data_IF_603575379278
#
_entry.id   IF_603575379278
#
_cell.length_a   1.000
_cell.length_b   1.000
_cell.length_c   1.000
_cell.angle_alpha   90.00
_cell.angle_beta   90.00
_cell.angle_gamma   90.00
#
_symmetry.space_group_name_H-M   'P 1'
#
loop_
_entity.id
_entity.type
_entity.pdbx_description
1 polymer ?
#
# COMPACT_ATOMS: atom_id res chain seq x y z
N UNK A 1 14.39 11.28 -8.77
CA UNK A 1 13.96 11.64 -7.92
C UNK A 1 14.23 12.98 -7.57
N UNK A 2 13.60 14.07 -7.09
CA UNK A 2 14.21 16.09 -7.20
C UNK A 2 14.30 15.75 -5.30
N UNK A 3 16.05 16.20 -5.54
CA UNK A 3 16.74 16.21 -4.40
C UNK A 3 16.35 17.91 -4.34
N UNK A 4 15.64 18.54 -2.71
CA UNK A 4 15.70 19.56 -2.09
C UNK A 4 16.75 20.02 -2.12
N UNK A 5 16.85 21.22 -3.09
CA UNK A 5 18.15 22.14 -3.12
C UNK A 5 18.94 22.64 -1.89
N UNK A 6 18.58 22.18 -0.36
CA UNK A 6 18.92 22.98 0.62
C UNK A 6 19.09 21.34 1.56
N UNK A 7 18.62 20.20 0.84
CA UNK A 7 19.24 19.22 2.16
C UNK A 7 19.59 17.95 1.21
N UNK A 8 19.87 17.80 0.27
CA UNK A 8 20.69 17.18 -0.57
C UNK A 8 20.67 15.45 -0.25
N UNK A 9 19.44 14.98 0.10
CA UNK A 9 19.28 14.08 0.91
C UNK A 9 19.30 13.60 2.20
N UNK A 10 19.94 14.41 2.81
CA UNK A 10 20.10 14.40 4.52
C UNK A 10 21.66 15.14 4.38
N UNK A 11 22.34 14.87 3.37
CA UNK A 11 23.60 15.51 3.18
C UNK A 11 23.73 16.85 3.74
N UNK A 12 22.66 17.83 3.85
CA UNK A 12 22.40 19.01 3.74
C UNK A 12 22.23 19.33 6.01
N UNK A 13 21.70 18.27 6.35
CA UNK A 13 21.47 17.81 7.69
C UNK A 13 22.49 18.60 8.41
N UNK A 14 23.99 17.34 8.34
CA UNK A 14 24.88 18.14 9.40
C UNK A 14 25.14 19.35 9.48
N UNK A 15 25.13 19.88 7.61
CA UNK A 15 25.93 21.59 7.07
C UNK A 15 24.12 22.22 7.74
N UNK A 16 23.35 22.37 8.34
CA UNK A 16 22.14 23.30 8.79
C UNK A 16 22.24 23.52 10.08
N UNK A 17 22.38 22.17 10.89
CA UNK A 17 22.48 22.17 12.40
C UNK A 17 24.18 22.12 12.65
N UNK A 18 24.18 22.91 13.22
CA UNK A 18 25.99 23.13 13.96
C UNK A 18 25.67 22.18 15.47
N UNK A 19 26.35 20.66 15.56
CA UNK A 19 26.69 20.75 16.92
C UNK A 19 27.94 20.59 17.37
N UNK A 20 28.48 21.30 17.32
CA UNK A 20 30.20 21.42 17.83
C UNK A 20 30.33 22.11 18.97
N UNK A 21 30.62 21.37 19.91
CA UNK A 21 30.93 21.32 21.24
C UNK A 21 29.85 20.55 22.14
N UNK A 22 28.73 19.88 21.38
CA UNK A 22 27.95 19.26 22.25
C UNK A 22 27.60 18.11 21.97
N UNK A 23 28.41 17.54 20.71
CA UNK A 23 28.56 15.96 20.13
C UNK A 23 28.35 14.85 21.62
N UNK A 24 29.44 15.04 22.77
CA UNK A 24 29.44 14.12 23.74
C UNK A 24 28.85 14.50 24.70
N UNK A 25 27.53 15.52 24.90
CA UNK A 25 26.83 15.64 25.22
C UNK A 25 26.15 14.66 25.92
N UNK A 26 25.35 14.14 27.19
CA UNK A 26 24.49 12.71 27.00
C UNK A 26 22.97 13.32 27.09
N UNK A 27 22.52 12.69 26.42
CA UNK A 27 21.03 12.81 26.12
C UNK A 27 20.37 11.82 26.17
N UNK A 28 19.06 11.47 26.09
CA UNK A 28 17.76 10.51 25.28
C UNK A 28 16.89 10.96 24.74
N UNK A 29 16.75 9.55 24.05
CA UNK A 29 15.13 10.02 22.71
C UNK A 29 14.44 8.44 22.67
N UNK A 30 13.54 9.05 22.04
CA UNK A 30 12.00 8.32 22.49
C UNK A 30 11.89 8.02 20.79
N UNK A 31 12.05 5.83 20.44
CA UNK A 31 11.85 5.32 19.41
C UNK A 31 10.85 4.62 19.43
N UNK A 32 10.15 3.85 18.44
CA UNK A 32 9.16 2.88 18.29
C UNK A 32 9.79 1.78 17.78
N UNK A 33 9.54 0.68 18.14
CA UNK A 33 10.58 -0.65 17.92
C UNK A 33 9.40 -1.85 18.11
N UNK A 34 9.90 -2.62 17.07
CA UNK A 34 8.97 -3.73 17.23
C UNK A 34 9.28 -5.13 18.29
N UNK A 35 8.90 -5.51 19.18
CA UNK A 35 9.13 -6.76 19.89
C UNK A 35 9.10 -7.73 19.18
N UNK A 36 9.51 -8.96 20.21
CA UNK A 36 9.82 -10.15 19.62
C UNK A 36 8.23 -10.88 19.37
N UNK A 37 6.79 -10.37 19.60
CA UNK A 37 5.34 -10.61 19.64
C UNK A 37 4.99 -9.81 18.42
N UNK A 38 5.95 -8.99 17.83
CA UNK A 38 5.28 -7.99 16.72
C UNK A 38 4.53 -6.79 17.33
N UNK A 39 4.80 -6.82 18.33
CA UNK A 39 3.75 -5.59 19.31
C UNK A 39 4.61 -3.84 18.94
N UNK A 40 4.62 -2.85 18.61
CA UNK A 40 5.21 -1.67 18.56
C UNK A 40 5.08 -1.02 20.28
N UNK A 41 6.11 -0.85 20.33
CA UNK A 41 7.15 -0.44 21.81
C UNK A 41 7.60 0.81 21.94
N UNK A 42 7.08 2.05 22.55
CA UNK A 42 7.88 3.33 22.61
C UNK A 42 8.90 2.97 23.67
N UNK A 43 10.50 2.95 23.08
CA UNK A 43 11.10 2.97 23.85
C UNK A 43 12.34 3.92 24.17
N UNK A 44 12.68 3.88 24.99
CA UNK A 44 13.68 4.90 25.55
C UNK A 44 15.20 4.60 25.35
N UNK A 45 16.22 5.43 24.19
CA UNK A 45 17.45 5.19 24.21
C UNK A 45 18.32 6.73 24.53
N UNK A 46 19.33 5.88 25.48
CA UNK A 46 20.02 6.64 26.16
C UNK A 46 21.44 6.61 25.73
N UNK A 47 21.95 7.79 25.08
CA UNK A 47 23.28 8.25 24.30
C UNK A 47 24.03 9.65 24.60
N UNK A 48 24.41 9.97 23.39
CA UNK A 48 25.23 10.92 23.18
C UNK A 48 24.27 11.68 21.93
N UNK A 49 24.32 13.08 22.25
CA UNK A 49 24.09 13.94 21.04
C UNK A 49 24.17 13.30 19.45
N UNK A 50 25.44 13.31 19.48
CA UNK A 50 26.56 12.39 18.43
C UNK A 50 25.34 11.29 18.02
N UNK A 51 24.96 10.25 18.61
CA UNK A 51 24.58 9.04 18.18
C UNK A 51 23.31 9.56 18.04
N UNK A 52 22.37 10.58 18.43
CA UNK A 52 21.20 11.11 18.21
C UNK A 52 20.85 11.85 16.57
N UNK A 53 22.37 12.57 16.37
CA UNK A 53 22.12 13.31 14.90
C UNK A 53 22.39 12.18 13.98
N UNK A 54 23.30 11.23 13.84
CA UNK A 54 23.47 10.08 13.33
C UNK A 54 22.20 8.92 13.01
N UNK A 55 21.61 9.11 14.15
CA UNK A 55 19.86 8.29 13.87
C UNK A 55 19.30 9.19 13.25
N UNK A 56 19.17 10.42 13.42
CA UNK A 56 18.05 11.05 12.89
C UNK A 56 18.27 11.25 11.21
N UNK A 57 19.61 11.52 11.22
CA UNK A 57 20.39 11.10 9.41
C UNK A 57 19.70 10.27 8.82
N UNK A 58 20.32 9.07 9.55
CA UNK A 58 19.73 8.34 8.85
C UNK A 58 18.33 7.99 8.43
N UNK A 59 17.21 7.84 8.96
CA UNK A 59 15.88 7.89 9.31
C UNK A 59 15.49 9.18 8.37
N UNK A 60 15.99 10.34 7.66
CA UNK A 60 15.30 11.27 7.33
C UNK A 60 15.19 11.11 5.85
N UNK A 61 16.35 10.50 5.11
CA UNK A 61 15.91 10.43 3.60
C UNK A 61 14.05 9.74 3.51
N UNK A 62 14.09 8.27 4.49
CA UNK A 62 12.69 7.29 4.62
C UNK A 62 11.68 8.33 5.01
N UNK A 63 11.93 9.10 6.12
CA UNK A 63 11.18 10.52 6.65
C UNK A 63 10.45 11.38 5.13
N UNK A 64 11.71 12.19 4.56
CA UNK A 64 11.05 13.04 3.38
C UNK A 64 10.67 12.30 2.61
N UNK A 65 10.83 11.06 1.62
CA UNK A 65 10.07 10.12 1.07
C UNK A 65 8.75 10.06 1.42
N UNK A 66 8.41 9.79 3.04
CA UNK A 66 7.01 9.02 3.11
C UNK A 66 6.23 10.67 3.25
N UNK A 67 7.35 11.75 3.39
CA UNK A 67 6.39 13.54 3.60
C UNK A 67 5.98 13.55 1.93
N UNK A 68 6.81 13.09 1.06
CA UNK A 68 6.54 13.63 -0.20
C UNK A 68 5.68 12.97 -0.96
N UNK A 69 5.19 11.56 -0.43
CA UNK A 69 4.21 10.55 -1.38
C UNK A 69 3.07 11.40 -0.57
N UNK A 70 3.35 11.03 1.04
CA UNK A 70 1.73 11.83 1.62
C UNK A 70 0.95 12.56 0.52
N UNK A 71 1.92 14.07 0.95
CA UNK A 71 1.68 15.23 0.16
C UNK A 71 0.91 15.03 -1.31
N UNK A 72 1.73 14.43 -1.57
CA UNK A 72 0.95 14.32 -3.59
C UNK A 72 -0.02 13.42 -3.40
N UNK A 73 -0.27 12.64 -2.77
CA UNK A 73 -1.22 11.78 -2.72
C UNK A 73 -2.46 12.77 -2.35
N UNK A 74 -2.20 13.45 -1.22
CA UNK A 74 -3.28 14.32 -0.38
C UNK A 74 -3.77 15.69 -1.99
N UNK A 75 -3.02 16.19 -1.89
CA UNK A 75 -3.15 17.34 -3.22
C UNK A 75 -3.59 16.20 -4.53
N UNK A 76 -3.42 15.21 -4.87
CA UNK A 76 -4.51 14.78 -6.25
C UNK A 76 -5.87 14.11 -5.75
N UNK A 77 -6.00 13.40 -4.42
CA UNK A 77 -6.94 12.96 -3.78
C UNK A 77 -8.31 14.51 -3.43
N UNK A 78 -7.69 15.74 -3.28
CA UNK A 78 -8.49 17.00 -2.94
C UNK A 78 -9.10 17.17 -4.79
N UNK A 79 -7.76 17.25 -5.59
CA UNK A 79 -7.98 17.99 -6.76
C UNK A 79 -9.54 17.11 -7.71
N UNK A 80 -8.77 15.64 -7.27
CA UNK A 80 -9.84 14.92 -7.85
C UNK A 80 -11.67 14.97 -7.08
N UNK A 81 -11.40 15.02 -5.74
CA UNK A 81 -12.91 15.82 -5.48
C UNK A 81 -13.42 17.00 -5.29
N UNK A 82 -12.44 18.04 -5.88
CA UNK A 82 -12.87 19.25 -6.43
C UNK A 82 -13.51 19.24 -7.79
N UNK A 83 -12.92 18.48 -9.01
CA UNK A 83 -13.77 18.14 -9.69
C UNK A 83 -14.97 16.82 -9.78
N UNK A 84 -14.83 16.42 -8.64
CA UNK A 84 -16.56 15.70 -8.63
C UNK A 84 -17.55 16.30 -8.03
N UNK A 85 -17.11 17.71 -7.53
CA UNK A 85 -18.32 18.81 -6.34
C UNK A 85 -18.78 19.53 -7.77
N UNK A 86 -18.02 20.14 -8.92
CA UNK A 86 -18.17 21.05 -8.95
C UNK A 86 -20.26 21.24 -9.30
N UNK A 87 -20.71 22.90 -9.80
CA UNK A 87 -22.24 22.79 -9.60
C UNK A 87 -22.46 23.02 -11.32
N UNK A 88 -21.91 23.00 -11.97
CA UNK A 88 -21.68 22.16 -13.20
C UNK A 88 -22.28 20.66 -13.45
N UNK A 89 -23.83 20.51 -13.48
CA UNK A 89 -24.90 18.80 -13.42
C UNK A 89 -24.27 17.63 -14.36
N UNK A 90 -22.88 18.41 -14.77
CA UNK A 90 -22.63 17.08 -15.91
C UNK A 90 -21.57 16.11 -15.51
N UNK A 91 -21.20 16.11 -14.15
CA UNK A 91 -20.06 14.75 -13.58
C UNK A 91 -20.40 13.45 -14.00
N UNK A 92 -19.69 13.10 -15.28
CA UNK A 92 -19.75 11.51 -16.08
C UNK A 92 -18.33 10.70 -14.88
N UNK A 93 -17.80 11.51 -13.88
CA UNK A 93 -16.99 11.23 -12.86
C UNK A 93 -17.32 11.53 -11.43
N UNK A 94 -17.08 9.96 -10.77
CA UNK A 94 -17.32 10.03 -9.61
C UNK A 94 -15.85 9.68 -8.28
N UNK A 95 -15.71 10.34 -7.54
CA UNK A 95 -15.02 10.12 -6.36
C UNK A 95 -15.51 8.91 -5.34
N UNK A 96 -14.78 7.44 -5.11
CA UNK A 96 -15.09 7.12 -3.80
C UNK A 96 -14.20 6.77 -3.01
N UNK A 97 -14.15 7.13 -1.63
CA UNK A 97 -13.47 6.42 -0.87
C UNK A 97 -14.24 5.77 -0.15
N UNK A 98 -13.33 4.31 0.42
CA UNK A 98 -13.47 3.24 1.03
C UNK A 98 -12.64 2.98 2.58
N UNK A 99 -13.29 2.33 3.36
CA UNK A 99 -12.57 1.93 4.50
C UNK A 99 -13.28 0.74 5.22
N UNK A 100 -12.80 -0.57 5.77
CA UNK A 100 -13.14 -1.47 6.87
C UNK A 100 -13.55 -0.46 8.22
N UNK A 101 -14.18 0.13 8.72
CA UNK A 101 -14.29 0.98 9.97
C UNK A 101 -13.94 -0.45 11.12
N UNK A 102 -13.65 -0.45 12.39
CA UNK A 102 -13.68 -1.42 13.09
C UNK A 102 -15.16 -1.86 13.64
N UNK A 103 -14.88 -3.55 13.55
CA UNK A 103 -16.17 -3.85 13.62
C UNK A 103 -16.95 -3.11 14.78
N UNK A 104 -18.25 -2.92 14.79
CA UNK A 104 -19.33 -3.58 15.54
C UNK A 104 -19.41 -3.85 16.92
N UNK A 105 -19.09 -4.02 18.26
CA UNK A 105 -19.54 -4.86 18.96
C UNK A 105 -20.83 -5.07 19.59
N UNK A 106 -21.39 -5.56 19.22
CA UNK A 106 -23.18 -6.28 19.51
C UNK A 106 -22.97 -6.34 21.03
N UNK A 107 -23.96 -4.84 22.02
CA UNK A 107 -23.84 -5.07 23.42
C UNK A 107 -25.45 -4.48 23.47
N UNK A 108 -25.69 -5.69 24.97
CA UNK A 108 -26.97 -5.16 25.51
C UNK A 108 -27.26 -4.17 26.54
N UNK A 109 -27.91 -4.01 26.96
CA UNK A 109 -28.12 -2.40 28.02
C UNK A 109 -27.61 -3.11 29.12
N UNK A 110 -28.72 -4.02 29.41
CA UNK A 110 -28.72 -5.10 30.63
C UNK A 110 -27.96 -6.45 30.51
N UNK A 111 -26.96 -6.69 29.91
CA UNK A 111 -25.88 -7.27 29.75
C UNK A 111 -25.42 -8.35 31.07
N UNK A 112 -25.95 -9.88 30.90
CA UNK A 112 -25.56 -10.32 32.11
C UNK A 112 -23.84 -10.67 31.69
N UNK A 113 -23.26 -11.17 33.17
CA UNK A 113 -21.90 -11.40 32.77
C UNK A 113 -21.33 -12.60 32.18
N UNK A 114 -22.15 -13.26 31.92
CA UNK A 114 -21.61 -14.16 30.74
C UNK A 114 -21.68 -13.94 29.20
N UNK A 115 -22.63 -13.16 28.85
CA UNK A 115 -22.89 -12.37 27.68
C UNK A 115 -21.54 -11.20 27.27
N UNK A 116 -21.18 -11.07 28.61
CA UNK A 116 -20.00 -9.72 28.54
C UNK A 116 -18.58 -11.13 27.51
N UNK A 117 -18.75 -12.18 27.81
CA UNK A 117 -17.37 -12.74 27.09
C UNK A 117 -17.59 -13.51 25.76
N UNK A 118 -19.09 -13.32 25.31
CA UNK A 118 -19.27 -13.90 23.99
C UNK A 118 -20.11 -12.86 23.11
N UNK A 119 -19.41 -11.52 22.92
CA UNK A 119 -20.48 -10.68 22.17
C UNK A 119 -20.10 -11.01 20.65
N UNK A 120 -20.85 -10.62 19.91
CA UNK A 120 -21.26 -10.77 18.58
C UNK A 120 -20.72 -9.62 17.84
N UNK A 121 -19.90 -9.77 16.92
CA UNK A 121 -19.54 -7.93 16.12
C UNK A 121 -20.40 -8.19 14.54
N UNK A 122 -20.47 -6.72 14.00
CA UNK A 122 -21.43 -6.49 12.57
C UNK A 122 -19.56 -6.08 12.20
N UNK A 123 -19.64 -6.28 10.81
CA UNK A 123 -18.34 -5.44 9.95
C UNK A 123 -18.73 -4.93 9.35
N UNK A 124 -18.26 -3.95 9.26
CA UNK A 124 -18.78 -2.43 8.60
C UNK A 124 -17.38 -1.99 7.54
N UNK A 125 -18.21 -1.38 6.67
CA UNK A 125 -17.59 -1.16 5.19
C UNK A 125 -18.62 0.52 4.98
N UNK A 126 -17.31 0.85 5.08
CA UNK A 126 -17.35 2.43 4.76
C UNK A 126 -17.46 3.29 3.89
N UNK A 127 -18.58 3.96 3.01
CA UNK A 127 -17.57 4.91 1.80
C UNK A 127 -18.81 6.12 1.97
N UNK A 128 -17.61 6.77 1.10
CA UNK A 128 -18.22 8.33 0.91
C UNK A 128 -17.84 8.35 -0.60
N UNK A 129 -18.89 8.71 -1.48
CA UNK A 129 -18.73 8.83 -2.71
C UNK A 129 -19.50 10.46 -3.49
N UNK A 130 -18.29 11.21 -3.53
CA UNK A 130 -19.21 12.73 -4.42
C UNK A 130 -19.13 12.29 -5.96
N UNK A 131 -20.49 12.71 -5.94
CA UNK A 131 -20.59 13.35 -7.34
C UNK A 131 -21.90 14.14 -7.25
N UNK A 132 -22.11 14.49 -8.54
CA UNK A 132 -23.20 15.51 -8.95
C UNK A 132 -23.24 17.10 -7.93
N UNK A 133 -21.70 17.33 -7.47
CA UNK A 133 -22.04 18.32 -6.35
C UNK A 133 -22.42 17.87 -5.35
N UNK A 134 -22.34 16.49 -4.63
CA UNK A 134 -22.90 16.27 -3.56
C UNK A 134 -22.01 15.35 -2.97
N UNK A 135 -22.08 15.05 -1.88
CA UNK A 135 -21.34 14.01 -0.77
C UNK A 135 -22.58 12.95 -0.15
N UNK A 136 -22.00 11.74 -0.84
CA UNK A 136 -23.16 10.31 -0.29
C UNK A 136 -22.31 9.49 0.41
N UNK A 137 -23.49 9.43 1.31
CA UNK A 137 -22.27 8.11 2.64
C UNK A 137 -22.88 7.05 2.83
N UNK A 138 -21.92 6.24 2.60
CA UNK A 138 -22.57 4.45 2.86
C UNK A 138 -21.81 3.87 3.78
N UNK A 139 -22.91 2.78 4.27
CA UNK A 139 -22.23 1.85 5.52
C UNK A 139 -22.77 0.46 4.79
N UNK A 140 -22.04 -0.82 4.40
CA UNK A 140 -22.46 -1.70 4.07
C UNK A 140 -21.82 -2.44 5.81
N UNK A 141 -23.22 -3.45 5.79
CA UNK A 141 -23.28 -3.97 7.46
C UNK A 141 -22.91 -5.45 6.91
N UNK A 142 -22.22 -6.13 7.24
CA UNK A 142 -22.44 -7.73 7.53
C UNK A 142 -21.70 -8.75 9.12
N UNK A 143 -22.64 -9.96 8.70
CA UNK A 143 -22.13 -10.43 9.85
C UNK A 143 -20.81 -11.22 9.63
N UNK A 144 -20.39 -11.55 8.64
CA UNK A 144 -19.27 -11.88 7.63
C UNK A 144 -17.81 -10.61 8.23
N UNK A 145 -17.19 -11.32 8.97
CA UNK A 145 -16.08 -10.60 9.53
C UNK A 145 -14.56 -10.77 8.91
N UNK A 146 -14.25 -11.80 8.34
CA UNK A 146 -13.00 -11.75 7.14
C UNK A 146 -12.94 -11.07 7.02
N UNK A 147 -13.09 -9.79 6.03
CA UNK A 147 -12.66 -8.29 5.42
C UNK A 147 -12.39 -9.06 4.37
N UNK A 148 -12.63 -10.35 3.49
CA UNK A 148 -11.92 -10.82 2.50
C UNK A 148 -12.33 -9.98 1.01
N UNK A 149 -10.86 -10.34 -0.21
CA UNK A 149 -11.44 -10.09 -1.73
C UNK A 149 -12.74 -10.32 -1.77
N UNK A 150 -13.54 -11.88 -0.96
CA UNK A 150 -14.90 -11.54 -1.98
C UNK A 150 -16.34 -10.69 -1.07
N UNK A 151 -15.56 -10.48 0.38
CA UNK A 151 -16.42 -8.63 1.12
C UNK A 151 -15.93 -7.82 0.00
N UNK A 152 -15.08 -7.59 0.17
CA UNK A 152 -14.22 -6.25 -0.56
C UNK A 152 -14.81 -6.11 -1.77
N UNK A 153 -15.47 -7.22 -2.64
CA UNK A 153 -15.33 -7.05 -4.31
C UNK A 153 -17.20 -7.15 -4.15
N UNK A 154 -17.91 -7.51 -3.13
CA UNK A 154 -18.96 -7.53 -3.24
C UNK A 154 -19.61 -6.49 -2.63
N UNK A 155 -18.81 -5.89 -1.72
CA UNK A 155 -19.11 -4.27 -1.48
C UNK A 155 -18.71 -3.50 -2.08
N UNK A 156 -17.73 -3.38 -3.14
CA UNK A 156 -17.69 -2.72 -4.25
C UNK A 156 -18.39 -2.70 -5.56
N UNK A 157 -19.26 -3.63 -5.66
CA UNK A 157 -20.05 -4.29 -6.20
C UNK A 157 -21.12 -3.86 -6.08
N UNK A 158 -22.01 -3.70 -4.80
CA UNK A 158 -23.15 -2.86 -4.15
C UNK A 158 -22.93 -1.51 -4.51
N UNK A 159 -22.07 -0.55 -4.26
CA UNK A 159 -21.60 0.71 -4.01
C UNK A 159 -21.38 0.93 -5.40
N UNK A 160 -21.17 0.44 -6.40
CA UNK A 160 -21.12 1.22 -7.90
C UNK A 160 -22.20 0.98 -8.32
N UNK A 161 -23.45 0.23 -7.90
CA UNK A 161 -24.27 -0.18 -8.01
C UNK A 161 -25.61 1.18 -7.91
N UNK A 162 -24.96 2.01 -6.85
CA UNK A 162 -25.67 3.47 -6.43
C UNK A 162 -25.01 4.46 -7.38
N UNK A 163 -24.62 4.01 -7.95
CA UNK A 163 -23.67 5.73 -8.92
C UNK A 163 -25.06 5.75 -9.77
N UNK A 164 -25.12 6.98 -10.64
CA UNK A 164 -26.19 7.12 -11.40
C UNK A 164 -25.69 6.62 -12.95
N UNK A 165 -26.58 6.42 -13.68
CA UNK A 165 -26.06 6.05 -15.31
C UNK A 165 -25.67 7.14 -16.14
N UNK A 166 -25.24 8.02 -15.19
CA UNK A 166 -24.40 9.22 -16.18
C UNK A 166 -23.41 9.13 -15.72
N UNK A 167 -22.60 8.49 -14.89
CA UNK A 167 -21.60 8.47 -13.91
C UNK A 167 -20.79 7.50 -15.06
N UNK A 168 -19.52 7.58 -15.76
CA UNK A 168 -19.18 6.78 -16.97
C UNK A 168 -17.23 6.36 -16.18
N UNK A 169 -17.09 7.44 -15.61
CA UNK A 169 -15.92 6.70 -14.73
C UNK A 169 -15.69 7.10 -12.94
N UNK A 170 -14.62 6.42 -12.17
CA UNK A 170 -14.88 6.26 -11.18
C UNK A 170 -13.26 6.35 -10.54
N UNK A 171 -13.06 6.84 -9.46
CA UNK A 171 -11.53 6.87 -9.19
C UNK A 171 -12.04 6.93 -7.38
N UNK A 172 -11.47 5.22 -7.33
CA UNK A 172 -11.56 4.87 -5.81
C UNK A 172 -10.12 5.37 -4.97
N UNK A 173 -10.73 5.41 -3.60
CA UNK A 173 -9.22 5.79 -3.16
C UNK A 173 -9.55 4.94 -1.57
N UNK A 174 -8.82 4.32 -1.71
CA UNK A 174 -8.62 3.34 -0.26
C UNK A 174 -7.72 3.60 0.55
N UNK A 175 -7.22 3.29 1.81
CA UNK A 175 -5.46 2.56 2.82
C UNK A 175 -5.33 1.66 1.48
N UNK A 176 -3.99 1.41 2.29
CA UNK A 176 -3.15 -0.20 1.17
C UNK A 176 -3.08 -1.00 2.24
N UNK A 177 -3.57 -1.44 3.10
CA UNK A 177 -3.55 -3.20 3.37
C UNK A 177 -3.80 -4.05 2.68
N UNK A 178 -2.58 -5.09 2.69
CA UNK A 178 -2.55 -6.12 1.33
C UNK A 178 -3.69 -7.13 1.75
N UNK A 179 -3.79 -7.05 3.06
CA UNK A 179 -5.01 -8.47 3.10
C UNK A 179 -6.50 -7.67 3.02
N UNK A 180 -7.04 -6.48 2.81
CA UNK A 180 -8.02 -6.16 1.78
C UNK A 180 -8.33 -5.40 0.68
N UNK A 181 -7.36 -4.20 0.81
CA UNK A 181 -7.20 -3.07 -0.47
C UNK A 181 -6.30 -3.78 -1.54
N UNK A 182 -5.03 -3.39 -1.26
CA UNK A 182 -3.65 -4.20 -1.96
C UNK A 182 -3.12 -5.44 -2.36
N UNK A 183 -3.84 -5.63 -2.83
CA UNK A 183 -3.75 -7.48 -3.48
C UNK A 183 -4.01 -7.72 -4.87
N UNK A 184 -3.55 -8.99 -5.20
CA UNK A 184 -3.68 -9.45 -6.92
C UNK A 184 -4.78 -9.88 -7.36
N UNK A 185 -5.73 -9.88 -6.07
CA UNK A 185 -7.71 -10.37 -6.14
C UNK A 185 -8.40 -8.89 -6.52
N UNK A 186 -7.96 -7.86 -5.53
CA UNK A 186 -8.62 -6.38 -6.14
C UNK A 186 -8.51 -6.13 -7.21
N UNK A 187 -6.85 -6.40 -7.65
CA UNK A 187 -6.40 -5.59 -8.93
C UNK A 187 -7.49 -6.00 -10.11
N UNK A 188 -7.40 -7.62 -9.93
CA UNK A 188 -8.33 -8.92 -10.90
C UNK A 188 -9.48 -8.62 -10.93
N UNK A 189 -10.04 -8.17 -10.13
CA UNK A 189 -11.63 -7.81 -9.57
C UNK A 189 -12.49 -6.75 -10.70
N UNK A 190 -11.14 -5.56 -11.01
CA UNK A 190 -11.33 -4.74 -11.40
C UNK A 190 -12.14 -4.64 -12.76
N UNK A 191 -11.49 -5.57 -13.71
CA UNK A 191 -11.87 -5.59 -14.87
C UNK A 191 -13.41 -6.13 -15.01
N UNK A 192 -14.12 -7.11 -14.25
CA UNK A 192 -15.22 -7.63 -14.36
C UNK A 192 -16.25 -6.75 -13.77
N UNK A 193 -15.79 -5.94 -12.41
CA UNK A 193 -16.51 -4.60 -11.69
C UNK A 193 -17.02 -3.83 -12.82
N UNK A 194 -15.73 -3.44 -13.68
CA UNK A 194 -16.12 -2.01 -14.97
C UNK A 194 -16.90 -2.37 -15.75
N UNK A 195 -16.88 -3.34 -16.27
CA UNK A 195 -17.74 -4.10 -17.37
C UNK A 195 -18.84 -4.46 -16.57
N UNK A 196 -19.34 -4.62 -15.79
CA UNK A 196 -20.68 -5.12 -15.09
C UNK A 196 -21.60 -4.06 -14.71
N UNK A 197 -20.45 -2.54 -14.80
CA UNK A 197 -21.40 -1.40 -14.34
C UNK A 197 -20.97 -0.40 -15.36
N UNK A 198 -20.60 -0.96 -16.35
CA UNK A 198 -19.72 0.08 -17.56
C UNK A 198 -19.22 1.61 -16.83
N UNK A 199 -18.35 0.87 -16.27
CA UNK A 199 -18.35 2.20 -15.74
C UNK A 199 -15.99 2.13 -16.02
N UNK A 200 -15.23 3.13 -15.72
CA UNK A 200 -13.79 3.06 -16.17
C UNK A 200 -13.45 3.36 -14.66
N UNK A 201 -12.62 2.43 -14.14
CA UNK A 201 -12.40 2.39 -12.76
C UNK A 201 -10.41 2.39 -12.44
N UNK A 202 -10.39 3.48 -11.73
CA UNK A 202 -9.32 3.51 -11.43
C UNK A 202 -9.10 3.65 -9.76
N UNK A 203 -8.06 2.99 -9.54
CA UNK A 203 -7.80 2.74 -7.67
C UNK A 203 -6.64 3.10 -7.04
N UNK A 204 -6.88 4.14 -6.44
CA UNK A 204 -6.05 5.12 -5.83
C UNK A 204 -5.48 4.50 -4.27
N UNK A 205 -3.87 4.50 -3.70
CA UNK A 205 -3.84 4.05 -2.10
C UNK A 205 -3.43 5.32 -1.29
N UNK A 206 -3.78 5.65 -0.40
CA UNK A 206 -3.14 6.59 0.54
C UNK A 206 -1.96 5.84 0.87
N UNK A 207 -1.08 6.86 1.04
CA UNK A 207 0.29 6.74 1.75
C UNK A 207 0.19 5.71 3.25
N UNK A 208 0.52 4.81 3.86
CA UNK A 208 0.24 3.94 4.51
C UNK A 208 -0.15 4.59 6.07
N UNK A 209 -1.08 4.96 6.83
CA UNK A 209 -1.32 5.40 8.25
C UNK A 209 -1.66 7.26 7.52
N UNK A 210 -2.38 7.22 6.49
CA UNK A 210 -2.52 8.46 5.91
C UNK A 210 -4.02 8.70 5.10
N UNK A 211 -4.67 8.05 5.38
CA UNK A 211 -6.00 7.77 4.44
C UNK A 211 -7.48 7.75 5.34
N UNK A 212 -7.00 8.41 6.42
CA UNK A 212 -7.74 9.50 7.22
C UNK A 212 -8.52 9.87 6.66
N UNK A 213 -10.08 9.89 6.69
CA UNK A 213 -11.03 10.79 5.97
C UNK A 213 -12.61 10.75 6.53
N UNK A 214 -13.37 11.00 5.85
CA UNK A 214 -14.70 10.92 6.16
C UNK A 214 -15.32 9.92 6.26
N UNK A 215 -14.68 8.58 5.91
CA UNK A 215 -14.74 6.83 6.06
C UNK A 215 -15.44 6.31 7.36
N UNK A 216 -14.09 7.13 7.91
CA UNK A 216 -13.72 7.45 9.49
C UNK A 216 -15.16 7.96 10.10
N UNK A 217 -15.36 9.03 10.03
CA UNK A 217 -16.23 9.72 10.43
C UNK A 217 -17.98 9.37 10.62
N UNK A 218 -17.98 8.56 9.36
CA UNK A 218 -19.36 7.92 8.53
C UNK A 218 -19.60 6.99 9.94
N UNK A 219 -18.59 6.19 9.93
CA UNK A 219 -18.09 4.49 10.73
C UNK A 219 -18.69 4.60 12.27
N UNK A 220 -17.72 6.05 12.73
CA UNK A 220 -17.70 6.51 14.42
C UNK A 220 -19.42 7.29 14.51
N UNK A 221 -19.86 7.36 13.06
CA UNK A 221 -21.45 8.27 13.77
C UNK A 221 -21.96 7.67 13.92
N UNK A 222 -22.50 6.19 13.29
CA UNK A 222 -23.31 5.05 13.13
C UNK A 222 -23.31 4.36 14.21
N UNK A 223 -22.10 3.85 14.63
CA UNK A 223 -21.39 3.27 15.71
C UNK A 223 -21.85 3.94 17.23
N UNK A 224 -21.81 4.82 17.14
CA UNK A 224 -22.24 5.98 18.21
C UNK A 224 -23.63 6.47 18.29
N UNK A 225 -24.72 6.18 17.04
CA UNK A 225 -26.16 6.28 16.93
C UNK A 225 -26.69 5.20 17.44
N UNK A 226 -26.28 4.27 16.48
CA UNK A 226 -26.60 3.15 17.18
C UNK A 226 -26.35 2.08 18.82
N UNK A 227 -25.29 2.55 19.23
CA UNK A 227 -25.19 2.47 20.29
C UNK A 227 -26.13 3.08 21.72
N UNK A 228 -25.85 4.71 21.53
CA UNK A 228 -27.16 5.09 21.89
C UNK A 228 -28.65 4.73 21.67
N UNK A 229 -29.04 4.29 20.91
CA UNK A 229 -30.48 3.72 20.64
C UNK A 229 -30.41 2.43 21.55
N UNK A 230 -29.22 1.43 21.28
CA UNK A 230 -28.98 0.12 22.14
C UNK A 230 -29.22 0.38 23.66
N UNK A 231 -28.22 1.32 24.24
CA UNK A 231 -28.33 1.84 25.58
C UNK A 231 -29.37 2.94 26.15
N UNK A 232 -30.23 3.45 25.41
CA UNK A 232 -31.84 3.80 25.93
C UNK A 232 -32.52 2.87 25.70
N UNK A 233 -32.61 1.36 25.15
CA UNK A 233 -33.52 0.00 25.51
C UNK A 233 -34.60 0.80 23.73
N UNK A 234 -34.06 1.16 22.88
CA UNK A 234 -35.03 1.88 21.81
C UNK A 234 -34.67 0.63 20.55
N UNK A 235 -34.13 0.08 20.87
CA UNK A 235 -33.50 -1.53 19.60
C UNK A 235 -32.70 -2.36 20.14
N UNK A 236 -32.85 -3.85 19.67
CA UNK A 236 -31.52 -4.82 20.14
C UNK A 236 -30.63 -5.24 19.01
N UNK A 237 -29.93 -4.85 19.87
CA UNK A 237 -28.80 -5.39 17.91
C UNK A 237 -28.14 -6.42 18.34
N UNK A 238 -27.97 -7.30 17.22
CA UNK A 238 -27.36 -9.17 17.80
C UNK A 238 -26.72 -9.51 16.20
N UNK A 239 -26.76 -8.81 14.99
CA UNK A 239 -26.45 -8.85 14.03
C UNK A 239 -26.62 -7.85 13.15
N UNK A 240 -26.19 -7.78 11.66
CA UNK A 240 -26.00 -7.04 10.71
C UNK A 240 -27.12 -6.68 10.30
N UNK A 241 -28.51 -7.46 10.30
CA UNK A 241 -29.51 -6.78 9.73
C UNK A 241 -30.82 -6.00 10.67
N UNK A 242 -30.54 -6.23 12.24
CA UNK A 242 -30.93 -4.96 13.77
C UNK A 242 -29.84 -4.27 13.14
N UNK A 243 -28.50 -4.14 13.18
CA UNK A 243 -27.53 -2.76 13.09
C UNK A 243 -28.42 -1.90 11.79
N UNK A 244 -28.51 -2.48 10.89
CA UNK A 244 -28.97 -1.58 9.91
C UNK A 244 -30.50 -0.91 10.22
N UNK A 245 -30.94 -1.99 10.58
CA UNK A 245 -32.64 -1.20 11.41
C UNK A 245 -32.55 -0.53 12.24
N UNK A 246 -31.50 -0.29 13.08
CA UNK A 246 -31.45 0.30 14.45
C UNK A 246 -30.45 2.09 13.60
N UNK A 247 -29.56 1.92 12.47
CA UNK A 247 -29.31 3.32 11.87
C UNK A 247 -30.22 3.80 10.51
N UNK A 248 -31.40 3.16 10.42
CA UNK A 248 -32.07 3.12 9.48
C UNK A 248 -32.65 4.47 9.41
N UNK A 249 -32.89 4.93 10.77
CA UNK A 249 -33.31 6.66 10.72
C UNK A 249 -32.33 7.77 10.92
N UNK A 250 -31.11 7.32 10.24
CA UNK A 250 -29.61 8.19 10.68
C UNK A 250 -30.23 9.00 8.91
N UNK A 251 -30.15 10.52 9.41
CA UNK A 251 -30.36 11.24 8.09
C UNK A 251 -28.49 11.32 7.55
N UNK A 252 -28.80 11.39 6.36
CA UNK A 252 -27.60 11.72 5.16
C UNK A 252 -26.81 10.71 5.31
N UNK A 253 -27.32 9.23 5.42
CA UNK A 253 -26.42 7.82 5.96
C UNK A 253 -27.04 7.27 5.30
N UNK A 254 -26.58 6.37 3.81
CA UNK A 254 -27.47 4.84 3.67
C UNK A 254 -26.86 3.83 4.11
N UNK A 255 -27.39 2.97 5.40
CA UNK A 255 -27.00 1.93 5.51
C UNK A 255 -27.61 0.27 4.74
N UNK A 256 -26.95 -0.31 4.56
CA UNK A 256 -27.28 -1.50 3.46
C UNK A 256 -26.42 -2.94 4.19
N UNK A 257 -27.74 -3.90 4.64
CA UNK A 257 -27.19 -5.24 5.01
C UNK A 257 -26.57 -5.27 3.78
N UNK A 258 -25.95 -6.19 3.86
CA UNK A 258 -24.71 -7.49 3.01
C UNK A 258 -24.38 -8.83 3.71
N UNK A 259 -25.64 -9.66 3.14
CA UNK A 259 -25.58 -10.55 3.79
C UNK A 259 -24.46 -11.60 3.03
N UNK A 260 -23.77 -13.08 4.19
CA UNK A 260 -23.18 -13.82 3.10
C UNK A 260 -23.96 -14.43 2.09
N UNK A 261 -25.05 -14.81 1.36
CA UNK A 261 -26.13 -15.17 0.91
C UNK A 261 -25.40 -13.86 -0.47
N UNK A 262 -25.86 -13.00 0.01
CA UNK A 262 -25.73 -11.57 -1.05
C UNK A 262 -23.98 -11.63 -1.48
N UNK A 263 -23.22 -11.88 -0.61
CA UNK A 263 -21.68 -11.89 -0.95
C UNK A 263 -21.89 -12.90 -2.17
N UNK A 264 -21.97 -13.99 -1.85
CA UNK A 264 -21.77 -15.35 -2.69
C UNK A 264 -22.34 -15.01 -4.06
N UNK A 265 -23.78 -14.62 -4.19
CA UNK A 265 -24.70 -14.39 -5.03
C UNK A 265 -23.44 -13.10 -6.26
N UNK A 266 -23.22 -12.21 -5.72
CA UNK A 266 -22.49 -10.82 -6.50
C UNK A 266 -21.22 -11.44 -7.06
N UNK A 267 -20.10 -12.34 -6.34
CA UNK A 267 -19.11 -12.88 -6.68
C UNK A 267 -19.29 -13.81 -7.82
N UNK A 268 -20.79 -14.52 -7.40
CA UNK A 268 -20.70 -15.75 -8.57
C UNK A 268 -21.60 -15.21 -9.80
N UNK A 269 -22.27 -14.06 -9.54
CA UNK A 269 -22.40 -13.28 -10.97
C UNK A 269 -21.24 -12.65 -12.31
N UNK A 270 -20.40 -12.11 -10.90
CA UNK A 270 -18.77 -11.74 -11.88
C UNK A 270 -18.15 -12.62 -12.20
N UNK A 271 -18.31 -14.12 -11.58
CA UNK A 271 -17.36 -14.97 -11.71
C UNK A 271 -16.11 -14.94 -10.98
N UNK A 272 -15.95 -14.53 -10.43
CA UNK A 272 -14.57 -14.15 -9.38
C UNK A 272 -13.91 -15.10 -8.81
N UNK A 273 -14.69 -16.89 -8.60
CA UNK A 273 -13.96 -17.88 -8.47
C UNK A 273 -12.80 -18.16 -9.42
N UNK A 274 -12.98 -17.97 -10.27
CA UNK A 274 -12.04 -18.46 -11.52
C UNK A 274 -11.52 -17.26 -11.78
N UNK A 275 -11.91 -15.94 -11.79
CA UNK A 275 -11.03 -14.82 -11.71
C UNK A 275 -9.61 -14.76 -10.88
N UNK A 276 -10.55 -15.23 -9.21
CA UNK A 276 -9.04 -15.23 -8.13
C UNK A 276 -8.21 -16.56 -8.63
N UNK A 277 -8.59 -17.68 -8.93
CA UNK A 277 -7.94 -18.53 -9.15
C UNK A 277 -6.61 -18.72 -10.01
N UNK A 278 -6.74 -17.85 -11.54
CA UNK A 278 -6.04 -17.06 -12.19
C UNK A 278 -5.20 -15.88 -12.18
N UNK A 279 -5.65 -14.87 -10.95
CA UNK A 279 -4.90 -14.03 -10.28
C UNK A 279 -3.60 -14.26 -10.39
N UNK A 280 -2.84 -13.70 -10.98
CA UNK A 280 -0.90 -13.77 -10.71
C UNK A 280 -0.36 -12.58 -9.63
N UNK A 281 0.41 -13.22 -8.81
CA UNK A 281 0.94 -12.34 -7.70
C UNK A 281 1.36 -10.78 -8.83
N UNK A 282 1.41 -9.79 -8.84
CA UNK A 282 1.36 -8.49 -8.49
C UNK A 282 2.96 -8.10 -8.09
N UNK A 283 4.09 -8.49 -9.08
CA UNK A 283 5.13 -8.10 -8.41
C UNK A 283 5.72 -6.50 -7.70
N UNK A 284 6.05 -6.36 -6.50
CA UNK A 284 6.09 -4.74 -6.02
C UNK A 284 4.60 -4.17 -5.53
N UNK A 285 3.48 -4.78 -5.85
CA UNK A 285 2.66 -4.15 -5.19
C UNK A 285 2.20 -3.03 -3.96
N UNK A 286 2.96 -4.09 -3.03
CA UNK A 286 3.29 -3.11 -2.22
C UNK A 286 3.83 -1.65 -2.35
N UNK A 287 4.17 -1.62 -3.22
CA UNK A 287 5.13 -0.09 -3.31
C UNK A 287 4.32 0.79 -4.61
N UNK A 288 3.00 0.02 -4.84
CA UNK A 288 2.12 0.35 -5.79
C UNK A 288 1.17 1.54 -5.36
N UNK A 289 1.15 3.13 -6.08
CA UNK A 289 -0.44 3.92 -5.05
C UNK A 289 -1.60 3.84 -6.26
N UNK A 290 -1.35 3.26 -7.18
CA UNK A 290 -2.67 3.35 -8.36
C UNK A 290 -2.41 2.19 -9.13
N UNK A 291 -3.87 1.79 -9.64
CA UNK A 291 -4.30 0.46 -10.08
C UNK A 291 -5.29 1.17 -11.56
N UNK A 292 -4.87 0.74 -12.69
CA UNK A 292 -6.27 1.41 -13.44
C UNK A 292 -6.56 0.15 -14.65
N UNK A 293 -7.52 -0.18 -14.64
CA UNK A 293 -8.26 -1.22 -16.01
C UNK A 293 -7.68 -0.47 -17.16
N UNK A 294 -7.33 -1.64 -18.18
CA UNK A 294 -6.54 -1.39 -19.54
C UNK A 294 -7.03 -2.32 -20.64
N UNK A 295 -7.55 -1.82 -21.60
CA UNK A 295 -8.15 -3.08 -22.69
C UNK A 295 -6.95 -4.61 -22.54
N UNK A 296 -5.87 -4.13 -22.09
CA UNK A 296 -4.58 -5.67 -22.21
C UNK A 296 -4.06 -6.16 -20.97
N UNK A 297 -5.03 -5.41 -19.81
CA UNK A 297 -4.72 -6.14 -18.43
C UNK A 297 -4.88 -4.43 -17.16
N UNK A 298 -4.72 -5.02 -16.12
CA UNK A 298 -4.41 -4.02 -15.06
C UNK A 298 -2.81 -3.03 -14.99
N UNK A 299 -2.86 -1.96 -15.43
CA UNK A 299 -1.57 -1.15 -15.41
C UNK A 299 -1.44 -0.86 -13.88
N UNK A 300 -0.53 -0.27 -13.75
CA UNK A 300 -0.04 0.14 -12.34
C UNK A 300 1.32 0.92 -12.04
N UNK A 301 0.99 1.96 -11.86
CA UNK A 301 2.07 2.97 -11.39
C UNK A 301 2.39 3.26 -9.87
N UNK A 302 3.45 3.76 -10.04
CA UNK A 302 4.19 3.96 -9.32
C UNK A 302 3.72 4.88 -7.48
N UNK A 303 3.43 5.74 -8.90
CA UNK A 303 3.08 7.21 -8.22
C UNK A 303 1.43 7.68 -9.21
N UNK A 304 1.00 8.35 -8.66
CA UNK A 304 -0.51 9.03 -8.84
C UNK A 304 -0.14 10.18 -10.17
N UNK A 305 0.46 11.01 -9.96
CA UNK A 305 1.10 12.04 -11.27
C UNK A 305 2.10 11.05 -12.30
N UNK A 306 2.15 9.75 -12.30
CA UNK A 306 2.56 9.05 -13.53
C UNK A 306 1.39 8.62 -14.68
N UNK A 307 -0.09 9.04 -14.56
CA UNK A 307 -0.80 8.78 -14.97
C UNK A 307 -0.93 9.98 -16.17
N UNK A 308 -0.15 10.83 -16.17
CA UNK A 308 -0.52 12.49 -16.69
C UNK A 308 0.43 12.49 -17.88
N UNK A 309 1.06 11.84 -18.27
CA UNK A 309 2.43 12.11 -19.49
C UNK A 309 1.53 10.32 -20.72
N UNK A 310 1.12 11.13 -21.33
CA UNK A 310 1.10 10.22 -23.21
C UNK A 310 2.18 11.19 -23.26
N UNK A 311 2.64 9.91 -24.30
CA UNK A 311 3.46 10.19 -25.70
C UNK A 311 5.03 10.53 -24.87
N UNK A 312 6.20 9.15 -24.81
CA UNK A 312 7.01 8.96 -25.89
C UNK A 312 7.23 7.81 -25.90
N UNK A 313 7.47 7.50 -27.29
CA UNK A 313 7.55 6.06 -27.55
C UNK A 313 9.55 6.26 -28.09
N UNK A 314 10.59 6.03 -26.68
CA UNK A 314 11.84 5.78 -27.19
C UNK A 314 12.16 4.33 -27.19
N UNK A 315 11.87 3.61 -28.31
CA UNK A 315 12.69 2.25 -27.90
C UNK A 315 14.23 2.68 -27.82
N UNK A 316 15.10 2.22 -27.03
CA UNK A 316 16.28 1.71 -25.86
C UNK A 316 16.80 0.27 -26.41
N UNK A 317 17.73 0.03 -27.22
CA UNK A 317 17.90 -1.47 -27.94
C UNK A 317 18.43 -2.04 -26.65
N UNK A 318 17.77 -3.74 -26.87
CA UNK A 318 17.95 -4.83 -25.88
C UNK A 318 19.76 -5.02 -25.58
N UNK A 319 19.99 -5.15 -24.64
CA UNK A 319 21.12 -5.43 -23.61
C UNK A 319 20.08 -6.94 -23.50
N UNK A 320 20.60 -8.26 -23.55
CA UNK A 320 19.61 -9.80 -23.04
C UNK A 320 19.62 -9.63 -21.73
N UNK A 321 18.32 -9.65 -21.39
CA UNK A 321 17.77 -10.15 -19.76
C UNK A 321 18.87 -10.21 -19.31
N UNK A 322 19.09 -9.45 -18.29
CA UNK A 322 20.22 -10.18 -17.14
C UNK A 322 19.14 -11.11 -16.23
N UNK A 323 19.71 -12.45 -16.02
CA UNK A 323 18.91 -13.52 -14.91
C UNK A 323 19.14 -14.13 -14.14
N UNK A 324 18.48 -14.81 -13.05
CA UNK A 324 18.81 -15.17 -12.20
C UNK A 324 20.36 -16.31 -12.26
N UNK A 325 21.54 -16.43 -11.59
CA UNK A 325 22.95 -16.95 -12.20
C UNK A 325 23.83 -16.31 -13.42
N UNK A 326 23.49 -15.36 -13.86
CA UNK A 326 24.45 -14.52 -14.56
C UNK A 326 25.74 -14.00 -13.73
N UNK A 327 26.62 -13.69 -14.28
CA UNK A 327 28.13 -13.70 -13.86
C UNK A 327 27.76 -11.84 -13.74
N UNK A 328 28.43 -11.05 -12.84
CA UNK A 328 28.77 -9.58 -13.39
C UNK A 328 30.14 -8.96 -12.73
N UNK A 329 30.70 -8.14 -13.05
CA UNK A 329 31.40 -6.96 -12.07
C UNK A 329 30.69 -5.82 -12.29
N UNK A 330 30.36 -5.76 -10.68
CA UNK A 330 29.57 -5.00 -10.29
C UNK A 330 30.37 -3.65 -9.18
N UNK A 331 29.97 -2.27 -9.61
CA UNK A 331 30.69 -1.59 -8.48
C UNK A 331 29.56 -0.94 -7.54
N UNK A 332 30.55 -0.72 -6.40
CA UNK A 332 29.76 -0.26 -4.94
C UNK A 332 30.86 0.69 -4.29
N UNK A 333 30.94 1.94 -4.13
CA UNK A 333 31.62 2.89 -3.80
C UNK A 333 32.57 3.17 -4.36
N UNK A 334 32.81 3.07 -5.54
CA UNK A 334 34.20 3.44 -6.92
C UNK A 334 34.84 2.03 -6.24
N UNK A 335 35.01 1.02 -6.05
CA UNK A 335 35.08 -0.23 -5.84
C UNK A 335 34.60 -1.28 -6.90
N UNK A 336 35.18 -2.29 -7.29
CA UNK A 336 34.59 -3.32 -8.41
C UNK A 336 34.92 -4.73 -7.60
N UNK A 337 33.38 -5.72 -7.70
CA UNK A 337 33.63 -6.70 -7.22
C UNK A 337 33.09 -7.61 -8.65
N UNK A 338 33.49 -8.78 -8.98
CA UNK A 338 32.75 -9.85 -9.61
C UNK A 338 32.33 -10.93 -8.22
N UNK A 339 30.71 -10.96 -8.82
CA UNK A 339 29.43 -11.85 -8.29
C UNK A 339 28.51 -12.67 -9.56
N UNK A 340 27.68 -12.91 -8.33
CA UNK A 340 27.11 -13.75 -9.21
C UNK A 340 25.63 -13.30 -8.54
N UNK A 341 24.71 -12.99 -9.94
CA UNK A 341 23.68 -12.49 -9.79
C UNK A 341 22.26 -13.59 -9.39
N UNK A 342 21.79 -13.21 -8.07
CA UNK A 342 20.70 -14.58 -7.23
C UNK A 342 19.33 -13.77 -6.72
N UNK A 343 19.56 -12.73 -7.45
CA UNK A 343 17.74 -12.29 -7.68
C UNK A 343 17.93 -10.89 -8.32
N UNK A 344 16.72 -10.93 -9.34
CA UNK A 344 16.36 -10.17 -10.87
C UNK A 344 15.13 -9.71 -10.21
N UNK A 345 14.70 -8.32 -10.14
CA UNK A 345 13.52 -7.48 -9.40
C UNK A 345 12.84 -6.32 -10.92
N UNK A 346 11.99 -6.81 -11.61
CA UNK A 346 11.59 -6.27 -12.62
C UNK A 346 10.92 -4.86 -12.11
N UNK A 347 11.18 -3.80 -13.09
CA UNK A 347 11.43 -2.77 -12.69
C UNK A 347 11.37 -1.90 -14.05
N UNK A 348 11.24 -0.39 -14.38
CA UNK A 348 11.79 0.14 -15.39
C UNK A 348 12.87 0.60 -15.10
N UNK A 349 13.74 0.29 -14.07
CA UNK A 349 15.14 0.19 -13.90
C UNK A 349 15.30 -0.79 -13.54
N UNK A 350 16.38 -1.41 -13.94
CA UNK A 350 17.02 -3.10 -13.68
C UNK A 350 17.12 -3.45 -12.07
N UNK A 351 16.52 -4.02 -11.43
CA UNK A 351 17.30 -4.16 -10.22
C UNK A 351 17.83 -5.36 -9.52
N UNK A 352 19.21 -5.73 -9.69
CA UNK A 352 20.16 -6.95 -9.47
C UNK A 352 20.73 -7.02 -8.03
N UNK A 353 19.96 -8.45 -7.14
CA UNK A 353 20.93 -8.67 -5.84
C UNK A 353 21.80 -9.37 -6.93
N UNK A 354 23.15 -9.34 -6.88
CA UNK A 354 24.36 -9.89 -6.50
C UNK A 354 24.99 -10.04 -5.46
N UNK A 355 25.29 -11.30 -5.15
CA UNK A 355 26.36 -11.87 -4.31
C UNK A 355 27.88 -12.13 -4.70
N UNK A 356 28.48 -11.01 -4.49
CA UNK A 356 29.86 -10.56 -4.52
C UNK A 356 31.10 -11.47 -3.90
N UNK A 357 32.46 -11.21 -4.28
CA UNK A 357 33.12 -12.21 -3.83
C UNK A 357 34.62 -11.00 -3.34
N UNK A 358 35.25 -11.65 -2.32
CA UNK A 358 36.61 -10.35 -1.64
C UNK A 358 38.01 -10.68 -2.85
N UNK A 359 38.34 -9.71 -3.05
CA UNK A 359 39.85 -10.13 -3.60
C UNK A 359 40.79 -11.03 -2.58
N UNK A 360 41.46 -11.62 -2.68
CA UNK A 360 42.44 -12.45 -1.72
C UNK A 360 43.73 -12.55 -2.76
N UNK A 361 44.85 -11.67 -3.03
CA UNK A 361 45.47 -11.87 -3.20
C UNK A 361 45.97 -11.83 -4.81
N UNK A 362 45.80 -12.97 -5.93
CA UNK A 362 45.28 -12.71 -7.17
C UNK A 362 44.48 -13.68 -7.21
N UNK A 363 43.49 -14.01 -6.20
CA UNK A 363 42.13 -15.01 -6.70
C UNK A 363 40.95 -13.88 -5.77
N UNK A 364 39.93 -14.41 -6.02
CA UNK A 364 38.89 -14.58 -5.49
C UNK A 364 38.17 -15.05 -4.21
N UNK A 365 37.53 -14.90 -3.10
CA UNK A 365 36.89 -15.88 -2.28
C UNK A 365 35.38 -15.36 -1.81
N UNK A 366 34.65 -16.13 -1.85
CA UNK A 366 32.80 -15.96 -0.87
C UNK A 366 33.80 -15.65 0.31
N UNK A 367 33.16 -14.03 0.84
CA UNK A 367 33.54 -13.98 2.16
C UNK A 367 32.24 -14.68 3.21
N UNK A 368 33.17 -14.91 4.18
CA UNK A 368 32.44 -15.60 5.71
C UNK A 368 31.09 -15.52 5.95
N UNK A 369 30.80 -14.52 5.86
CA UNK A 369 28.98 -13.87 5.90
C UNK A 369 28.87 -13.33 4.46
N UNK A 370 27.52 -14.09 3.88
CA UNK A 370 27.30 -14.04 2.64
C UNK A 370 26.70 -12.44 2.22
N UNK A 371 27.73 -11.54 1.20
CA UNK A 371 27.25 -10.16 1.06
C UNK A 371 26.79 -10.39 -0.14
N UNK A 372 25.47 -10.29 -0.27
CA UNK A 372 24.71 -10.43 -1.44
C UNK A 372 23.60 -8.54 -1.10
N UNK A 373 23.68 -7.85 -2.01
CA UNK A 373 22.90 -6.60 -1.41
C UNK A 373 22.75 -6.36 -3.31
N UNK A 374 21.50 -5.39 -3.22
CA UNK A 374 21.11 -4.81 -4.17
C UNK A 374 22.13 -3.74 -5.50
N UNK A 375 21.86 -3.96 -6.38
CA UNK A 375 22.13 -3.38 -7.19
C UNK A 375 21.60 -2.62 -8.55
N UNK A 376 22.01 -1.44 -8.88
CA UNK A 376 21.29 -0.83 -10.10
C UNK A 376 22.06 -1.55 -11.19
N UNK A 377 20.86 -1.07 -12.49
CA UNK A 377 21.13 -1.71 -13.85
C UNK A 377 22.94 -0.80 -14.19
N UNK A 378 22.62 0.27 -14.12
CA UNK A 378 24.26 1.07 -13.76
C UNK A 378 25.34 0.98 -13.32
N UNK A 379 25.30 -0.20 -11.89
CA UNK A 379 26.57 -0.73 -11.17
C UNK A 379 26.37 -1.66 -12.11
N UNK A 380 25.79 -2.61 -12.75
CA UNK A 380 26.35 -3.73 -13.52
C UNK A 380 27.48 -3.56 -14.57
N UNK A 381 29.07 -3.40 -14.26
CA UNK A 381 29.81 -2.84 -15.11
C UNK A 381 30.44 -4.00 -16.44
N UNK A 382 29.92 -5.45 -16.45
CA UNK A 382 30.33 -6.29 -17.45
C UNK A 382 30.26 -7.27 -16.88
N UNK A 383 29.58 -8.45 -17.62
CA UNK A 383 29.29 -9.32 -17.89
C UNK A 383 30.15 -10.64 -17.16
N UNK A 384 30.13 -11.40 -16.86
CA UNK A 384 31.43 -12.67 -16.94
C UNK A 384 31.05 -13.28 -17.23
N UNK A 385 32.07 -14.13 -17.80
CA UNK A 385 31.70 -15.93 -17.42
C UNK A 385 32.03 -16.60 -15.78
N UNK A 386 31.19 -17.78 -15.56
CA UNK A 386 31.43 -18.30 -14.49
C UNK A 386 32.93 -18.68 -14.20
N UNK A 387 33.58 -18.35 -12.56
CA UNK A 387 34.91 -18.51 -12.30
C UNK A 387 35.37 -19.98 -12.27
N UNK A 388 36.56 -20.08 -12.50
CA UNK A 388 36.98 -21.50 -12.62
C UNK A 388 37.34 -21.61 -10.71
N UNK A 389 37.30 -22.68 -10.48
CA UNK A 389 37.42 -23.39 -8.88
C UNK A 389 39.21 -23.43 -9.13
N UNK A 390 39.78 -22.68 -8.52
CA UNK A 390 41.35 -23.07 -7.78
C UNK A 390 42.23 -23.74 -7.66
N UNK A 391 41.28 -24.26 -6.14
CA UNK A 391 41.80 -25.28 -5.21
C UNK A 391 40.60 -25.35 -4.12
N UNK A 392 40.88 -26.34 -3.35
CA UNK A 392 39.80 -26.66 -2.49
C UNK A 392 39.32 -26.09 -1.08
N UNK A 393 40.38 -25.04 -0.83
CA UNK A 393 40.10 -23.63 0.37
C UNK A 393 38.93 -22.76 -0.61
N UNK A 394 38.42 -23.03 -1.25
CA UNK A 394 37.50 -21.20 -2.12
C UNK A 394 37.75 -20.86 -2.76
N UNK A 395 38.96 -20.74 -3.30
CA UNK A 395 39.73 -19.87 -4.27
C UNK A 395 39.10 -19.63 -5.84
N UNK A 396 38.50 -18.93 -6.42
CA UNK A 396 38.24 -18.50 -7.54
C UNK A 396 38.81 -17.87 -8.73
N UNK A 397 39.29 -18.05 -9.93
CA UNK A 397 39.56 -17.34 -11.07
C UNK A 397 38.80 -16.82 -12.30
N UNK A 398 39.34 -15.78 -12.09
CA UNK A 398 38.19 -15.12 -13.69
C UNK A 398 38.78 -15.53 -14.88
N UNK A 399 38.24 -15.61 -16.05
CA UNK A 399 39.04 -15.77 -17.78
C UNK A 399 39.62 -14.17 -18.05
N UNK A 400 38.83 -13.06 -17.83
CA UNK A 400 39.01 -12.00 -17.71
C UNK A 400 40.02 -11.20 -16.62
N UNK A 401 40.69 -9.97 -16.41
CA UNK A 401 41.70 -9.28 -15.73
C UNK A 401 40.44 -8.44 -15.12
N UNK A 402 40.13 -8.79 -13.79
CA UNK A 402 39.13 -7.80 -13.50
C UNK A 402 39.32 -6.50 -12.02
#
# INVERSE_FOLDING_TARGET
MNECAECHGAAGFNNSYSFEGSVNTPCSWLQWEMDKDGRMLKIQEEGTVGELVEHITAILPQFLQHCYVKREQAAAYNAQREKAVPESHNSHSALLQVDFSENFTCVAQDEIQSAHWNQRQVSLFTAAIWHSGSLHSHILVSDNLTHSKDDTTANMDVLLGYLPDSVSSISIWSDGPASQFKNRYMAASLHPLGKAHKIDIEWNFFATSHGKGPVDGIGGSAKRFVMQKVLNGQHIVTNAASFADAASTMENVCVTEVSTTEITRRNGRLNLEDIFSQAEPITAIGKMHFLKVTSDGVVSHVLTKDSTNRNDVETHSRVGAIVVGDWFLVEYKGKRFPGEVVAVHGGEVGEYQVSVMERVGRYWKWPAQKDAIFYMEEKMVAKLDAPEVVNNRGHFKFSAEI
#
